data_IF_699743016141
#
_entry.id   IF_699743016141
#
_cell.length_a   1.000
_cell.length_b   1.000
_cell.length_c   1.000
_cell.angle_alpha   90.00
_cell.angle_beta   90.00
_cell.angle_gamma   90.00
#
_symmetry.space_group_name_H-M   'P 1'
#
loop_
_entity.id
_entity.type
_entity.pdbx_description
1 polymer ?
#
# COMPACT_ATOMS: atom_id res chain seq x y z
N UNK A 1 4.29 -12.88 11.33
CA UNK A 1 3.93 -11.68 11.01
C UNK A 1 4.92 -10.71 10.13
N UNK A 2 4.88 -9.88 9.08
CA UNK A 2 5.77 -9.60 8.48
C UNK A 2 6.40 -8.44 9.18
N UNK A 3 7.83 -7.70 8.68
CA UNK A 3 8.42 -6.83 9.61
C UNK A 3 8.24 -5.42 9.26
N UNK A 4 8.10 -4.43 10.38
CA UNK A 4 7.43 -3.36 10.05
C UNK A 4 8.89 -2.55 9.35
N UNK A 5 8.34 -2.14 8.14
CA UNK A 5 9.32 -1.17 7.28
C UNK A 5 9.07 0.35 7.30
N UNK A 6 9.94 1.26 7.51
CA UNK A 6 9.90 2.69 7.60
C UNK A 6 9.86 3.46 6.02
N UNK A 7 8.65 4.19 5.91
CA UNK A 7 8.46 4.67 4.69
C UNK A 7 9.87 5.14 3.61
N UNK A 8 10.78 5.68 4.25
CA UNK A 8 11.98 5.91 3.32
C UNK A 8 12.52 4.81 3.14
N UNK A 9 12.41 3.42 3.69
CA UNK A 9 12.73 2.32 3.43
C UNK A 9 12.43 1.37 2.69
N UNK A 10 10.96 1.37 1.71
CA UNK A 10 10.08 0.28 1.61
C UNK A 10 11.20 -0.02 0.23
N UNK A 11 10.78 -1.12 -0.52
CA UNK A 11 11.35 -1.31 -1.20
C UNK A 11 10.17 -2.29 -2.31
N UNK A 12 10.21 -2.61 -3.74
CA UNK A 12 9.23 -2.89 -4.23
C UNK A 12 8.93 -4.73 -3.94
N UNK A 13 7.93 -4.79 -3.61
CA UNK A 13 7.69 -6.03 -2.75
C UNK A 13 7.15 -5.99 -1.63
N UNK A 14 7.33 -4.69 -0.63
CA UNK A 14 6.63 -4.51 0.31
C UNK A 14 4.98 -4.30 0.19
N UNK A 15 4.49 -4.94 1.51
CA UNK A 15 2.77 -4.83 1.66
C UNK A 15 2.43 -2.73 1.96
N UNK A 16 1.87 -2.32 2.00
CA UNK A 16 1.37 -0.97 1.99
C UNK A 16 -0.10 -1.11 2.67
N UNK A 17 -0.38 -0.30 3.69
CA UNK A 17 -1.76 -0.38 4.34
C UNK A 17 -2.42 0.86 4.46
N UNK A 18 -3.81 0.37 4.08
CA UNK A 18 -4.74 1.94 4.28
C UNK A 18 -5.67 2.13 5.16
N UNK A 19 -6.02 3.35 5.86
CA UNK A 19 -7.02 3.24 6.53
C UNK A 19 -6.77 3.08 8.13
N UNK A 20 -7.90 3.53 8.71
CA UNK A 20 -7.70 3.56 10.37
C UNK A 20 -9.65 3.57 10.39
N UNK A 21 -9.69 2.27 10.84
CA UNK A 21 -8.89 0.68 11.05
C UNK A 21 -8.60 0.19 9.50
N UNK A 22 -7.52 -0.16 9.80
CA UNK A 22 -6.74 -0.93 8.22
C UNK A 22 -8.04 -1.71 7.57
N UNK A 23 -8.56 -0.95 6.34
CA UNK A 23 -9.39 -1.89 5.19
C UNK A 23 -8.71 -2.05 3.82
N UNK A 24 -7.70 -1.57 3.54
CA UNK A 24 -7.03 -1.68 1.63
C UNK A 24 -5.28 -2.31 2.09
N UNK A 25 -5.35 -2.85 1.34
CA UNK A 25 -3.83 -3.19 1.78
C UNK A 25 -3.21 -3.45 -0.22
N UNK A 26 -2.47 -2.96 -0.57
CA UNK A 26 -1.68 -2.87 -2.10
C UNK A 26 -0.15 -3.46 -1.76
N UNK A 27 0.65 -3.95 -3.07
CA UNK A 27 1.80 -4.29 -3.14
C UNK A 27 2.86 -3.09 -3.66
N UNK A 28 3.73 -2.32 -2.90
CA UNK A 28 4.70 -1.58 -3.60
C UNK A 28 5.28 -1.76 -4.68
N UNK A 29 5.55 -0.93 -5.44
CA UNK A 29 6.21 -1.41 -6.84
C UNK A 29 7.34 -0.13 -6.86
N UNK A 30 7.97 0.85 -6.07
CA UNK A 30 8.70 1.83 -6.07
C UNK A 30 8.64 3.19 -6.31
N UNK A 31 8.81 4.35 -6.08
CA UNK A 31 8.41 5.72 -6.84
C UNK A 31 6.89 6.20 -6.21
N UNK A 32 6.65 5.84 -4.95
CA UNK A 32 5.05 6.13 -4.58
C UNK A 32 4.33 4.75 -5.47
N UNK A 33 4.48 4.03 -5.87
CA UNK A 33 3.42 3.34 -6.72
C UNK A 33 2.78 1.99 -6.08
N UNK A 34 1.93 1.41 -6.29
CA UNK A 34 1.58 0.15 -5.48
C UNK A 34 0.64 -0.26 -7.09
N UNK A 35 1.10 -1.75 -6.77
CA UNK A 35 -0.32 -2.71 -7.37
C UNK A 35 -1.31 -2.94 -6.24
N UNK A 36 -2.85 -2.63 -6.80
CA UNK A 36 -3.84 -3.11 -5.69
C UNK A 36 -4.79 -3.52 -6.34
N UNK A 37 -5.96 -3.97 -6.32
CA UNK A 37 -7.36 -4.51 -6.11
C UNK A 37 -8.21 -3.74 -5.35
N UNK A 38 -8.67 -2.24 -5.57
CA UNK A 38 -9.22 -1.37 -5.04
C UNK A 38 -10.19 -1.66 -4.20
N UNK A 39 -11.46 -2.62 -5.08
CA UNK A 39 -12.74 -3.69 -4.70
C UNK A 39 -13.45 -4.13 -5.15
N UNK A 40 -13.91 -4.92 -4.96
CA UNK A 40 -14.37 -6.24 -5.62
C UNK A 40 -15.25 -5.63 -6.94
N UNK A 41 -14.93 -6.67 -7.97
CA UNK A 41 -15.27 -5.88 -9.60
C UNK A 41 -14.86 -5.11 -10.21
N UNK A 42 -13.70 -4.52 -9.63
CA UNK A 42 -12.44 -3.85 -10.12
C UNK A 42 -11.15 -4.63 -11.38
N UNK A 43 -10.69 -4.27 -11.67
CA UNK A 43 -9.74 -4.89 -12.18
C UNK A 43 -8.35 -4.20 -11.14
N UNK A 44 -7.68 -5.28 -10.92
CA UNK A 44 -5.95 -4.97 -10.69
C UNK A 44 -5.35 -3.87 -11.37
N UNK A 45 -4.92 -3.01 -10.88
CA UNK A 45 -4.32 -1.75 -11.37
C UNK A 45 -2.95 -1.07 -10.58
N UNK A 46 -2.32 -0.46 -11.76
CA UNK A 46 -1.27 0.44 -10.67
C UNK A 46 -1.77 1.56 -10.78
N UNK A 47 -1.36 2.46 -9.20
CA UNK A 47 -1.73 3.74 -8.84
C UNK A 47 -0.53 4.17 -7.94
N UNK A 48 -0.79 5.44 -8.55
CA UNK A 48 0.15 6.25 -7.10
C UNK A 48 -0.67 6.50 -5.87
N UNK A 49 0.34 6.34 -4.56
CA UNK A 49 -0.18 6.28 -3.22
C UNK A 49 1.01 7.31 -2.68
N UNK A 50 0.22 8.68 -1.77
CA UNK A 50 0.91 9.46 -1.03
C UNK A 50 0.85 8.93 0.52
N UNK A 51 0.37 9.80 1.04
CA UNK A 51 -0.02 10.01 2.50
C UNK A 51 -1.66 9.36 2.88
N UNK A 52 -2.23 9.59 1.12
CA UNK A 52 -3.22 8.83 1.31
C UNK A 52 -3.39 7.97 0.00
N UNK A 53 -4.44 7.09 -0.06
CA UNK A 53 -4.74 6.64 -1.27
C UNK A 53 -6.17 6.59 -1.47
N UNK A 54 -6.68 7.50 -2.51
CA UNK A 54 -8.29 7.90 -2.04
C UNK A 54 -8.43 8.94 -0.89
N UNK A 55 -9.62 8.36 -0.06
CA UNK A 55 -9.23 9.11 1.27
C UNK A 55 -9.00 8.11 2.54
N UNK A 56 -8.24 6.99 2.10
CA UNK A 56 -7.72 6.24 3.29
C UNK A 56 -6.35 6.73 3.68
N UNK A 57 -5.83 7.03 4.88
CA UNK A 57 -4.31 7.59 4.91
C UNK A 57 -3.57 6.54 4.97
N UNK A 58 -2.40 6.22 4.52
CA UNK A 58 -1.39 5.28 5.09
C UNK A 58 -1.08 5.31 6.39
N UNK A 59 -0.78 3.76 6.72
CA UNK A 59 -0.65 3.55 8.09
C UNK A 59 0.59 2.91 8.40
N UNK A 60 1.50 1.66 6.97
CA UNK A 60 2.45 1.70 7.36
C UNK A 60 2.73 0.81 6.40
N UNK A 61 4.15 -0.14 5.98
CA UNK A 61 4.37 -0.85 5.16
C UNK A 61 5.17 -2.07 6.36
N UNK A 62 5.06 -3.36 5.29
CA UNK A 62 5.33 -4.54 6.19
C UNK A 62 6.21 -5.55 5.19
N UNK A 63 7.27 -5.86 5.86
CA UNK A 63 7.66 -6.73 4.25
C UNK A 63 7.99 -8.56 5.07
N UNK A 64 6.90 -9.11 4.53
CA UNK A 64 7.49 -10.21 4.48
C UNK A 64 8.43 -11.59 3.82
#
# INVERSE_FOLDING_TARGET
FGKSVPRGSMAPGDLVFFGRPITHVGIYLGGGQMVDAPRSGARVRVESFGSYFGRLPFVGARRI
#
